data_IF_619578789746
#
_entry.id   IF_619578789746
#
_cell.length_a   1.000
_cell.length_b   1.000
_cell.length_c   1.000
_cell.angle_alpha   90.00
_cell.angle_beta   90.00
_cell.angle_gamma   90.00
#
_symmetry.space_group_name_H-M   'P 1'
#
loop_
_entity.id
_entity.type
_entity.pdbx_description
1 polymer ?
#
# COMPACT_ATOMS: atom_id res chain seq x y z
N UNK A 1 26.34 8.74 -19.40
CA UNK A 1 26.01 7.33 -19.10
C UNK A 1 24.56 6.69 -19.54
N UNK A 2 23.99 6.79 -20.15
CA UNK A 2 22.82 6.20 -20.50
C UNK A 2 22.76 4.81 -20.51
N UNK A 3 22.65 3.91 -19.58
CA UNK A 3 22.59 2.45 -19.63
C UNK A 3 21.68 1.86 -19.88
N UNK A 4 21.77 0.83 -20.78
CA UNK A 4 20.55 -0.25 -21.65
C UNK A 4 20.17 -0.85 -20.33
N UNK A 5 18.99 -1.12 -20.27
CA UNK A 5 18.63 -1.56 -19.01
C UNK A 5 19.03 -3.27 -19.08
N UNK A 6 19.85 -3.63 -18.58
CA UNK A 6 20.39 -5.07 -18.53
C UNK A 6 19.26 -5.83 -18.98
N UNK A 7 19.94 -6.83 -19.83
CA UNK A 7 18.52 -7.54 -20.13
C UNK A 7 17.68 -8.61 -19.41
N UNK A 8 18.67 -8.99 -17.54
CA UNK A 8 17.73 -8.92 -16.93
C UNK A 8 16.32 -8.37 -16.45
N UNK A 9 16.62 -7.32 -16.22
CA UNK A 9 15.58 -6.10 -16.14
C UNK A 9 14.50 -6.40 -16.73
N UNK A 10 14.89 -6.79 -18.45
CA UNK A 10 13.67 -6.61 -19.22
C UNK A 10 13.22 -7.77 -19.06
N UNK A 11 13.83 -9.12 -18.88
CA UNK A 11 13.03 -10.25 -18.44
C UNK A 11 12.14 -10.16 -17.35
N UNK A 12 12.51 -9.76 -15.94
CA UNK A 12 11.70 -9.32 -15.04
C UNK A 12 10.62 -8.70 -15.14
N UNK A 13 10.31 -7.55 -16.32
CA UNK A 13 9.37 -6.76 -16.54
C UNK A 13 8.42 -7.42 -17.24
N UNK A 14 9.30 -8.30 -18.15
CA UNK A 14 7.74 -8.86 -18.86
C UNK A 14 7.54 -10.33 -18.15
N UNK A 15 8.28 -11.17 -17.30
CA UNK A 15 7.57 -11.55 -16.49
C UNK A 15 6.06 -10.61 -15.34
N UNK A 16 6.46 -9.86 -15.13
CA UNK A 16 5.21 -9.03 -14.25
C UNK A 16 4.12 -8.77 -15.29
N UNK A 17 4.62 -8.32 -16.50
CA UNK A 17 3.42 -7.78 -17.47
C UNK A 17 2.69 -9.37 -17.69
N UNK A 18 3.38 -10.63 -17.69
CA UNK A 18 2.70 -12.07 -18.15
C UNK A 18 1.74 -12.11 -16.96
N UNK A 19 1.86 -12.26 -15.27
CA UNK A 19 2.13 -12.38 -14.47
C UNK A 19 0.44 -11.76 -14.18
N UNK A 20 0.64 -10.33 -14.96
CA UNK A 20 -1.01 -9.08 -14.56
C UNK A 20 -1.36 -9.75 -15.80
N UNK A 21 -1.39 -10.27 -16.92
CA UNK A 21 -2.45 -10.50 -17.78
C UNK A 21 -2.90 -11.76 -17.23
N UNK A 22 -1.96 -12.69 -16.20
CA UNK A 22 -2.73 -13.98 -15.69
C UNK A 22 -3.39 -14.02 -14.73
N UNK A 23 -3.27 -12.90 -14.19
CA UNK A 23 -4.01 -12.46 -12.56
C UNK A 23 -5.19 -11.90 -13.44
N UNK A 24 -5.64 -11.22 -14.21
CA UNK A 24 -6.51 -10.62 -15.31
C UNK A 24 -7.47 -11.86 -15.77
N UNK A 25 -6.76 -12.49 -16.25
CA UNK A 25 -6.89 -13.87 -17.36
C UNK A 25 -7.95 -14.60 -16.19
N UNK A 26 -7.18 -14.81 -15.65
CA UNK A 26 -7.90 -15.76 -14.00
C UNK A 26 -9.56 -15.16 -13.09
N UNK A 27 -9.18 -14.12 -13.28
CA UNK A 27 -10.43 -13.26 -12.45
C UNK A 27 -11.47 -13.16 -13.63
N UNK A 28 -11.26 -13.37 -14.63
CA UNK A 28 -12.30 -12.96 -15.71
C UNK A 28 -13.15 -14.21 -15.90
N UNK A 29 -12.05 -15.24 -16.17
CA UNK A 29 -12.51 -17.26 -16.36
C UNK A 29 -13.41 -17.56 -15.26
N UNK A 30 -12.95 -17.07 -14.43
CA UNK A 30 -13.41 -17.80 -13.19
C UNK A 30 -14.78 -16.92 -12.91
N UNK A 31 -14.76 -15.81 -13.41
CA UNK A 31 -16.12 -15.14 -12.98
C UNK A 31 -16.16 -14.64 -12.14
N UNK A 32 -15.28 -13.92 -11.33
CA UNK A 32 -14.81 -13.99 -9.87
C UNK A 32 -15.30 -12.42 -9.46
N UNK A 33 -16.27 -12.37 -8.37
CA UNK A 33 -17.09 -11.21 -8.13
C UNK A 33 -16.36 -10.65 -6.26
N UNK A 34 -16.62 -9.39 -5.99
CA UNK A 34 -15.82 -8.56 -5.48
C UNK A 34 -16.94 -8.91 -4.49
N UNK A 35 -16.27 -9.17 -2.81
CA UNK A 35 -17.43 -9.59 -1.95
C UNK A 35 -17.02 -8.87 -0.38
N UNK A 36 -16.13 -8.41 -0.56
CA UNK A 36 -16.15 -7.20 0.65
C UNK A 36 -17.04 -5.60 0.26
N UNK A 37 -16.95 -5.16 1.46
CA UNK A 37 -18.34 -3.89 1.05
C UNK A 37 -17.07 -2.88 0.20
N UNK A 38 -15.89 -2.86 0.92
CA UNK A 38 -15.68 -1.63 0.09
C UNK A 38 -15.05 -2.02 -1.26
N UNK A 39 -14.50 -2.87 -1.72
CA UNK A 39 -14.06 -3.13 -3.41
C UNK A 39 -15.00 -3.22 -3.95
N UNK A 40 -16.61 -3.77 -3.64
CA UNK A 40 -17.72 -3.67 -4.38
C UNK A 40 -18.25 -2.14 -4.45
N UNK A 41 -18.35 -0.98 -3.49
CA UNK A 41 -18.24 -0.09 -3.25
C UNK A 41 -17.14 0.93 -4.35
N UNK A 42 -16.15 0.92 -4.47
CA UNK A 42 -15.32 1.27 -5.22
C UNK A 42 -15.21 1.02 -6.67
N UNK A 43 -15.61 -0.39 -6.80
CA UNK A 43 -15.93 -0.67 -8.23
C UNK A 43 -16.78 -0.30 -9.01
N UNK A 44 -18.02 -0.09 -8.02
CA UNK A 44 -19.63 0.16 -8.34
C UNK A 44 -19.14 2.46 -8.85
N UNK A 45 -18.58 2.68 -7.78
CA UNK A 45 -17.99 4.15 -8.12
C UNK A 45 -17.21 4.54 -9.34
N UNK A 46 -16.06 3.36 -9.37
CA UNK A 46 -15.34 3.74 -10.97
C UNK A 46 -16.26 3.48 -11.88
N UNK A 47 -17.02 2.38 -11.95
CA UNK A 47 -18.17 2.05 -12.90
C UNK A 47 -19.47 2.72 -13.66
N UNK A 48 -19.38 3.70 -12.36
CA UNK A 48 -20.60 5.10 -12.81
C UNK A 48 -19.28 6.08 -13.36
N UNK A 49 -18.44 6.49 -12.72
CA UNK A 49 -17.32 7.22 -13.42
C UNK A 49 -17.29 7.17 -14.76
N UNK A 50 -16.93 5.37 -15.26
CA UNK A 50 -16.27 5.01 -16.49
C UNK A 50 -17.36 5.45 -17.63
N UNK A 51 -18.77 6.07 -17.01
CA UNK A 51 -19.77 6.24 -17.71
C UNK A 51 -20.45 7.86 -18.24
N UNK A 52 -19.62 8.41 -16.91
CA UNK A 52 -19.76 10.18 -17.15
C UNK A 52 -18.52 10.73 -18.08
N UNK A 53 -18.85 11.84 -18.00
CA UNK A 53 -17.99 12.67 -18.77
C UNK A 53 -16.54 13.34 -17.99
N UNK A 54 -15.32 13.28 -18.50
CA UNK A 54 -14.28 13.25 -17.46
C UNK A 54 -14.63 14.65 -16.80
N UNK A 55 -15.10 15.25 -16.77
CA UNK A 55 -15.10 16.45 -16.14
C UNK A 55 -15.75 16.42 -14.55
N UNK A 56 -16.62 15.57 -14.67
CA UNK A 56 -17.37 15.11 -13.17
C UNK A 56 -16.85 14.24 -12.55
N UNK A 57 -15.48 13.62 -13.50
CA UNK A 57 -14.84 12.76 -12.31
C UNK A 57 -14.32 13.62 -10.82
N UNK A 58 -14.12 14.32 -10.65
CA UNK A 58 -13.99 14.76 -9.65
C UNK A 58 -14.61 14.77 -8.62
N UNK A 59 -16.02 14.55 -8.77
CA UNK A 59 -17.07 14.48 -7.51
C UNK A 59 -17.94 13.25 -7.87
N UNK A 60 -17.74 12.36 -7.65
CA UNK A 60 -18.21 10.59 -7.39
C UNK A 60 -19.28 11.38 -6.72
N UNK A 61 -20.48 10.24 -6.75
CA UNK A 61 -21.85 10.18 -5.67
C UNK A 61 -21.89 8.83 -5.04
N UNK A 62 -22.08 8.81 -4.13
CA UNK A 62 -22.91 7.70 -3.26
C UNK A 62 -23.52 6.76 -4.61
N UNK A 63 -22.97 5.67 -4.68
CA UNK A 63 -23.91 4.28 -4.88
C UNK A 63 -25.54 4.67 -4.49
N UNK A 64 -26.78 4.19 -4.75
CA UNK A 64 -27.98 3.63 -4.44
C UNK A 64 -28.14 2.73 -3.08
N UNK A 65 -28.45 3.31 -2.37
CA UNK A 65 -28.93 2.16 -0.97
C UNK A 65 -27.27 2.41 0.03
N UNK A 66 -25.90 2.81 -0.65
CA UNK A 66 -25.06 2.29 0.05
C UNK A 66 -24.66 3.87 0.64
N UNK A 67 -25.24 4.97 0.28
CA UNK A 67 -25.44 6.45 0.88
C UNK A 67 -26.31 7.46 0.05
N UNK A 68 -26.08 8.72 0.44
CA UNK A 68 -26.59 9.45 -0.32
C UNK A 68 -26.04 11.14 -0.59
N UNK A 69 -26.15 11.28 -1.99
CA UNK A 69 -25.38 12.70 -2.35
C UNK A 69 -23.90 12.16 -2.73
N UNK A 70 -23.32 13.27 -2.81
CA UNK A 70 -21.05 13.10 -3.03
C UNK A 70 -20.43 12.38 -2.37
N UNK A 71 -19.96 11.42 -2.55
CA UNK A 71 -19.02 10.90 -2.00
C UNK A 71 -17.77 11.44 -1.52
N UNK A 72 -18.01 11.86 -0.77
CA UNK A 72 -16.32 13.02 0.16
C UNK A 72 -15.62 12.26 1.35
N UNK A 73 -15.69 10.61 1.27
CA UNK A 73 -14.72 10.18 2.41
C UNK A 73 -13.18 9.81 1.69
N UNK A 74 -13.19 9.96 0.62
CA UNK A 74 -11.62 10.11 -0.06
C UNK A 74 -11.70 10.44 -1.49
N UNK A 75 -10.74 11.03 -1.64
CA UNK A 75 -10.45 11.98 -3.05
C UNK A 75 -10.31 10.96 -3.84
N UNK A 76 -11.25 11.21 -5.18
CA UNK A 76 -12.15 10.71 -6.09
C UNK A 76 -10.44 10.15 -7.39
N UNK A 77 -9.34 10.75 -6.71
CA UNK A 77 -7.69 10.54 -7.61
C UNK A 77 -7.68 8.97 -8.00
N UNK A 78 -7.93 8.29 -7.05
CA UNK A 78 -7.98 6.89 -6.75
C UNK A 78 -8.99 6.04 -7.75
N UNK A 79 -10.26 6.39 -7.81
CA UNK A 79 -10.88 6.01 -9.11
C UNK A 79 -10.60 6.02 -10.41
N UNK A 80 -9.79 7.06 -10.52
CA UNK A 80 -10.00 7.39 -12.09
C UNK A 80 -8.83 6.26 -13.17
N UNK A 81 -8.26 5.60 -12.73
CA UNK A 81 -7.41 4.76 -13.16
C UNK A 81 -8.56 3.30 -13.32
N UNK A 82 -8.79 2.71 -12.45
CA UNK A 82 -9.94 1.94 -12.93
C UNK A 82 -11.08 2.53 -13.80
N UNK A 83 -11.59 3.96 -13.46
CA UNK A 83 -12.83 4.03 -14.24
C UNK A 83 -12.21 4.39 -15.68
N UNK A 84 -10.93 4.71 -16.04
CA UNK A 84 -10.55 4.82 -17.46
C UNK A 84 -10.42 3.65 -18.29
N UNK A 85 -10.00 2.51 -17.61
CA UNK A 85 -9.59 1.29 -17.85
C UNK A 85 -11.06 0.68 -18.17
N UNK A 86 -11.73 0.90 -16.90
CA UNK A 86 -13.30 0.34 -17.56
C UNK A 86 -13.90 0.84 -18.75
N UNK A 87 -13.61 2.30 -18.75
CA UNK A 87 -13.97 3.10 -20.03
C UNK A 87 -13.19 2.44 -21.47
N UNK A 88 -12.40 2.04 -21.13
CA UNK A 88 -11.50 1.21 -22.26
C UNK A 88 -12.01 0.26 -22.14
N UNK A 89 -12.74 -0.42 -21.64
CA UNK A 89 -14.05 -1.87 -22.18
C UNK A 89 -12.76 -2.83 -21.31
N UNK A 90 -11.48 -2.78 -20.89
CA UNK A 90 -11.06 -3.58 -19.52
C UNK A 90 -12.62 -3.90 -18.42
N UNK A 91 -12.92 -4.99 -18.68
CA UNK A 91 -13.62 -5.77 -17.61
C UNK A 91 -12.92 -6.11 -16.27
N UNK A 92 -13.70 -5.97 -15.20
CA UNK A 92 -12.78 -6.15 -13.33
C UNK A 92 -11.68 -5.24 -13.34
N UNK A 93 -11.49 -4.09 -14.13
CA UNK A 93 -10.50 -2.97 -13.94
C UNK A 93 -9.76 -2.80 -12.76
N UNK A 94 -11.08 -2.55 -11.40
CA UNK A 94 -10.35 -2.10 -10.20
C UNK A 94 -9.55 -3.44 -9.27
N UNK A 95 -9.47 -4.53 -9.73
CA UNK A 95 -9.02 -5.84 -9.86
C UNK A 95 -7.64 -5.41 -10.48
N UNK A 96 -7.35 -5.29 -12.05
CA UNK A 96 -6.45 -5.56 -12.64
C UNK A 96 -5.54 -4.08 -12.22
N UNK A 97 -5.92 -2.64 -11.25
CA UNK A 97 -5.31 -1.95 -10.84
C UNK A 97 -4.62 -2.17 -9.30
N UNK A 98 -5.62 -3.26 -8.75
CA UNK A 98 -5.55 -3.28 -7.50
C UNK A 98 -3.93 -4.49 -7.56
N UNK A 99 -3.93 -4.86 -8.92
CA UNK A 99 -2.77 -6.13 -9.30
C UNK A 99 -1.49 -5.50 -9.71
N UNK A 100 -1.78 -4.68 -10.73
CA UNK A 100 -0.34 -3.41 -10.69
C UNK A 100 0.12 -3.04 -9.37
N UNK A 101 -0.68 -2.36 -8.57
CA UNK A 101 -0.50 -1.45 -7.24
C UNK A 101 0.50 -2.84 -6.25
N UNK A 102 0.29 -3.85 -6.49
CA UNK A 102 0.82 -4.87 -5.87
C UNK A 102 1.96 -5.17 -6.25
N UNK A 103 2.31 -5.68 -7.71
CA UNK A 103 3.33 -5.88 -8.31
C UNK A 103 4.57 -4.93 -8.40
N UNK A 104 4.11 -3.72 -7.95
CA UNK A 104 4.77 -2.40 -8.21
C UNK A 104 5.11 -1.85 -6.97
N UNK A 105 4.29 -2.48 -5.78
CA UNK A 105 4.52 -2.30 -4.36
C UNK A 105 6.09 -3.49 -4.03
N UNK A 106 5.79 -4.56 -4.85
CA UNK A 106 7.03 -5.58 -4.57
C UNK A 106 8.30 -5.43 -5.51
N UNK A 107 8.48 -4.71 -6.16
CA UNK A 107 9.75 -4.01 -7.41
C UNK A 107 10.11 -3.23 -6.16
N UNK A 108 9.32 -1.93 -5.86
CA UNK A 108 9.47 -0.92 -4.73
C UNK A 108 10.06 -1.41 -3.33
N UNK A 109 10.12 -2.58 -2.89
CA UNK A 109 10.10 -3.12 -1.89
C UNK A 109 11.35 -3.96 -1.95
N UNK A 110 11.65 -4.58 -3.03
CA UNK A 110 12.37 -5.31 -3.67
C UNK A 110 13.52 -4.18 -3.47
N UNK A 111 13.75 -3.16 -4.32
CA UNK A 111 14.79 -1.82 -4.11
C UNK A 111 14.96 -1.06 -3.38
N UNK A 112 13.91 -0.99 -2.34
CA UNK A 112 14.20 -0.70 -0.80
C UNK A 112 15.01 -1.72 0.34
N UNK A 113 14.69 -2.41 0.00
CA UNK A 113 15.41 -3.93 0.91
C UNK A 113 16.85 -4.01 -0.02
N UNK A 114 16.73 -3.93 -1.15
CA UNK A 114 18.08 -3.93 -1.68
C UNK A 114 19.27 -3.02 -1.02
N UNK A 115 18.95 -1.40 -1.14
CA UNK A 115 19.82 -0.70 -0.79
C UNK A 115 20.14 -0.67 0.51
N UNK A 116 19.09 -1.04 1.20
CA UNK A 116 19.27 -1.52 2.72
C UNK A 116 19.84 -2.37 3.32
N UNK A 117 20.02 -3.74 3.19
CA UNK A 117 20.44 -4.97 3.60
C UNK A 117 20.89 -5.98 2.67
N UNK A 118 21.04 -5.17 0.94
CA UNK A 118 21.59 -6.39 -0.09
C UNK A 118 20.39 -7.17 -0.67
N UNK A 119 21.14 -7.91 -2.05
CA UNK A 119 19.98 -8.69 -2.82
C UNK A 119 19.81 -9.91 -1.97
N UNK A 120 20.15 -10.30 -1.43
CA UNK A 120 19.66 -11.73 -0.69
C UNK A 120 18.74 -11.10 0.12
N UNK A 121 18.12 -10.18 1.12
CA UNK A 121 17.84 -9.75 1.77
C UNK A 121 16.49 -9.20 0.65
N UNK A 122 16.66 -8.42 0.16
CA UNK A 122 15.69 -8.02 -1.00
C UNK A 122 14.61 -9.00 -1.80
N UNK A 123 15.31 -10.29 -1.89
CA UNK A 123 14.43 -11.40 -2.03
C UNK A 123 13.65 -11.91 -1.61
N UNK A 124 14.42 -12.46 -0.36
CA UNK A 124 13.83 -12.53 1.10
C UNK A 124 12.56 -11.60 1.66
N UNK A 125 12.97 -10.24 1.40
CA UNK A 125 11.83 -9.59 2.16
C UNK A 125 10.15 -9.55 0.81
N UNK A 126 10.67 -9.63 -0.37
CA UNK A 126 9.39 -9.92 -1.10
C UNK A 126 8.60 -11.21 -1.04
N UNK A 127 9.57 -12.56 -0.75
CA UNK A 127 8.84 -13.58 -0.55
C UNK A 127 8.35 -13.70 0.79
N UNK A 128 8.71 -13.26 1.69
CA UNK A 128 7.60 -13.10 3.10
C UNK A 128 6.31 -12.15 2.67
N UNK A 129 6.65 -11.22 2.28
CA UNK A 129 5.47 -10.38 1.88
C UNK A 129 4.79 -11.24 0.71
N UNK A 130 4.99 -11.57 0.16
CA UNK A 130 3.79 -12.09 -0.95
C UNK A 130 3.25 -13.84 -0.33
N UNK A 131 4.07 -14.09 0.77
CA UNK A 131 3.44 -14.96 1.51
C UNK A 131 2.77 -14.65 3.10
N UNK A 132 2.48 -13.56 3.30
CA UNK A 132 2.29 -12.78 4.43
C UNK A 132 0.69 -12.72 4.04
N UNK A 133 0.16 -13.28 5.78
CA UNK A 133 -1.82 -13.07 5.53
C UNK A 133 -2.11 -11.43 5.37
N UNK A 134 -1.40 -10.28 5.01
CA UNK A 134 -2.12 -8.98 4.45
C UNK A 134 -1.69 -9.59 2.68
N UNK A 135 -0.91 -9.88 2.23
CA UNK A 135 -0.60 -9.49 1.20
C UNK A 135 -1.68 -11.23 0.48
N UNK A 136 -1.68 -12.16 1.01
CA UNK A 136 -2.51 -13.27 0.72
C UNK A 136 -4.46 -12.74 0.12
N UNK A 137 -4.71 -11.96 1.62
CA UNK A 137 -5.88 -11.28 1.59
C UNK A 137 -5.98 -10.61 0.68
N UNK A 138 -5.17 -9.67 0.79
CA UNK A 138 -5.63 -7.98 -0.06
C UNK A 138 -5.54 -8.35 -1.80
N UNK A 139 -4.83 -9.59 -1.99
CA UNK A 139 -4.50 -9.80 -3.24
C UNK A 139 -5.81 -9.59 -4.17
N UNK A 140 -6.89 -10.07 -3.99
CA UNK A 140 -8.02 -9.80 -4.82
C UNK A 140 -9.26 -9.17 -3.88
N UNK A 141 -8.70 -8.12 -3.67
CA UNK A 141 -9.78 -6.78 -2.99
C UNK A 141 -9.14 -5.36 -3.81
N UNK A 142 -9.99 -5.31 -4.11
CA UNK A 142 -9.71 -3.66 -4.90
C UNK A 142 -9.84 -2.57 -3.85
N UNK A 143 -9.01 -2.26 -3.24
CA UNK A 143 -9.08 -1.59 -2.42
C UNK A 143 -8.21 -0.91 -2.04
N UNK A 144 -8.23 0.76 -2.07
CA UNK A 144 -7.50 1.96 -2.03
C UNK A 144 -5.68 1.48 -1.08
N UNK A 145 -5.96 0.99 0.34
CA UNK A 145 -4.58 0.76 0.76
C UNK A 145 -3.54 0.31 0.07
N UNK A 146 -3.85 -0.50 -1.52
CA UNK A 146 -2.56 -0.72 -2.27
C UNK A 146 -1.60 0.33 -2.88
N UNK A 147 -2.91 1.04 -3.45
CA UNK A 147 -2.11 2.34 -4.00
C UNK A 147 -1.33 3.26 -2.86
N UNK A 148 -2.21 3.12 -1.71
CA UNK A 148 -1.08 4.16 -0.61
C UNK A 148 -0.12 3.75 -0.21
N UNK A 149 -0.02 1.60 -0.19
CA UNK A 149 1.19 0.90 0.17
C UNK A 149 2.09 0.94 -0.94
N UNK A 150 1.88 1.41 -2.27
CA UNK A 150 2.77 2.15 -3.28
C UNK A 150 3.51 3.00 -3.01
N UNK A 151 2.32 3.72 -3.02
CA UNK A 151 3.26 5.20 -2.57
C UNK A 151 3.99 5.42 -1.25
N UNK A 152 4.11 4.56 -0.08
CA UNK A 152 4.60 5.02 1.15
C UNK A 152 6.15 3.81 0.46
N UNK A 153 6.05 2.61 0.09
CA UNK A 153 6.72 1.73 -0.19
C UNK A 153 7.96 2.60 -1.79
N UNK A 154 7.29 3.16 -2.65
CA UNK A 154 8.16 3.89 -3.32
C UNK A 154 8.68 5.13 -2.83
N UNK A 155 7.97 5.80 -1.92
CA UNK A 155 9.34 6.94 -1.13
C UNK A 155 10.23 6.79 -0.62
N UNK A 156 10.04 5.71 0.26
CA UNK A 156 10.64 5.01 1.47
C UNK A 156 12.08 4.32 -0.07
N UNK A 157 11.64 3.77 -1.11
CA UNK A 157 12.94 2.87 -1.67
C UNK A 157 13.53 4.42 -2.24
N UNK A 158 13.07 5.78 -2.73
CA UNK A 158 13.61 6.43 -3.25
C UNK A 158 14.40 7.60 -2.24
N UNK A 159 14.05 7.25 -0.82
CA UNK A 159 14.96 8.13 0.05
C UNK A 159 16.07 7.17 0.76
N UNK A 160 16.10 5.73 0.32
CA UNK A 160 17.15 4.68 0.76
C UNK A 160 18.47 4.71 -0.71
N UNK A 161 18.02 5.03 -1.29
CA UNK A 161 18.99 5.30 -2.25
C UNK A 161 19.37 6.70 -2.96
N UNK A 162 20.30 7.11 -2.25
CA UNK A 162 20.52 8.48 -2.67
C UNK A 162 21.32 8.99 -4.12
N UNK A 163 21.35 8.25 -5.13
CA UNK A 163 22.26 8.15 -6.64
C UNK A 163 20.85 8.13 -7.29
N UNK A 164 19.88 7.63 -7.13
CA UNK A 164 18.58 8.30 -8.23
C UNK A 164 18.47 9.95 -8.60
N UNK A 165 19.05 10.03 -9.61
CA UNK A 165 19.50 11.87 -10.29
C UNK A 165 18.00 12.48 -10.08
N UNK A 166 16.40 11.47 -10.38
CA UNK A 166 15.62 12.73 -10.11
C UNK A 166 14.90 12.07 -8.53
N UNK A 167 15.74 11.96 -7.38
CA UNK A 167 15.07 11.47 -6.15
C UNK A 167 13.98 12.41 -5.92
N UNK A 168 14.07 13.44 -5.57
CA UNK A 168 13.47 14.78 -4.75
C UNK A 168 11.88 14.37 -5.62
N UNK A 169 11.67 14.36 -7.13
CA UNK A 169 10.40 14.38 -7.92
C UNK A 169 9.85 12.96 -7.78
N UNK A 170 10.71 11.62 -7.45
CA UNK A 170 10.11 10.82 -7.11
C UNK A 170 9.53 10.53 -5.85
N UNK A 171 10.10 11.16 -4.66
CA UNK A 171 10.27 11.35 -3.15
C UNK A 171 8.12 12.19 -2.99
N UNK A 172 8.71 12.87 -3.84
CA UNK A 172 7.09 14.14 -4.03
C UNK A 172 5.94 13.48 -4.83
N UNK A 173 6.01 12.69 -5.78
CA UNK A 173 5.11 11.70 -6.57
C UNK A 173 4.54 11.01 -5.76
N UNK A 174 5.73 10.04 -5.31
CA UNK A 174 5.01 9.06 -4.46
C UNK A 174 4.33 9.54 -3.37
N UNK A 175 4.62 10.52 -2.40
CA UNK A 175 4.30 10.75 -1.27
C UNK A 175 2.78 11.50 -1.93
N UNK A 176 3.00 12.13 -2.97
CA UNK A 176 1.68 12.76 -3.84
C UNK A 176 0.53 11.56 -4.40
N UNK A 177 0.72 9.96 -4.54
CA UNK A 177 0.11 9.29 -4.68
C UNK A 177 -0.70 8.76 -3.56
N UNK A 178 0.43 8.34 -2.85
CA UNK A 178 -0.40 8.71 -1.22
C UNK A 178 -1.52 8.88 -0.68
N UNK A 179 -1.10 10.31 -0.30
CA UNK A 179 -2.15 11.54 -0.54
C UNK A 179 -3.51 11.81 -1.16
N UNK A 180 -2.99 11.22 -2.55
CA UNK A 180 -4.33 10.99 -3.63
C UNK A 180 -5.09 10.40 -3.07
N UNK A 181 -4.67 8.84 -2.97
CA UNK A 181 -5.31 7.44 -2.75
C UNK A 181 -5.96 7.73 -1.08
N UNK A 182 -5.81 8.47 -0.27
CA UNK A 182 -6.31 8.29 0.99
C UNK A 182 -6.68 9.24 1.84
N UNK A 183 -6.03 10.82 1.28
CA UNK A 183 -6.24 11.76 1.74
C UNK A 183 -5.22 11.73 2.87
N UNK A 184 -5.71 12.55 4.32
CA UNK A 184 -4.82 12.85 5.67
C UNK A 184 -4.01 11.40 5.94
N UNK A 185 -4.81 10.32 5.84
CA UNK A 185 -4.41 9.09 6.44
C UNK A 185 -2.60 8.73 5.45
N UNK A 186 -2.83 8.94 4.37
CA UNK A 186 -2.06 8.68 3.33
C UNK A 186 -0.98 10.02 3.12
N UNK A 187 -1.08 11.48 4.21
CA UNK A 187 -0.14 11.88 4.24
C UNK A 187 0.79 11.45 5.95
N UNK A 188 0.37 10.21 6.71
CA UNK A 188 1.47 9.90 7.15
C UNK A 188 2.23 9.31 7.22
N UNK A 189 2.48 9.09 5.77
CA UNK A 189 3.59 8.94 5.08
C UNK A 189 5.28 9.50 5.07
N UNK A 190 4.77 11.34 5.37
CA UNK A 190 5.61 12.25 5.34
C UNK A 190 6.17 11.66 7.00
N UNK A 191 5.75 11.76 7.89
CA UNK A 191 6.08 11.55 9.37
C UNK A 191 6.98 10.77 9.50
N UNK A 192 6.52 9.25 9.05
CA UNK A 192 7.39 7.65 8.64
C UNK A 192 9.17 8.26 8.18
N UNK A 193 8.53 8.93 7.25
CA UNK A 193 9.44 9.69 6.15
C UNK A 193 10.68 10.76 6.74
N UNK A 194 10.03 11.50 7.44
CA UNK A 194 10.78 12.71 8.48
C UNK A 194 11.88 12.14 9.01
N UNK A 195 10.90 11.10 10.26
CA UNK A 195 11.67 10.36 11.40
C UNK A 195 12.87 9.33 10.77
N UNK A 196 12.68 8.73 9.53
CA UNK A 196 13.32 7.91 8.64
C UNK A 196 14.51 8.80 8.44
N UNK A 197 14.62 9.60 7.72
CA UNK A 197 15.62 10.94 6.82
C UNK A 197 16.20 11.54 8.29
N UNK A 198 15.47 11.55 9.21
CA UNK A 198 16.11 12.30 10.77
C UNK A 198 17.16 11.19 11.72
N UNK A 199 17.14 10.27 11.41
CA UNK A 199 17.74 9.31 11.62
C UNK A 199 18.57 8.74 10.76
N UNK A 200 18.68 8.89 9.55
CA UNK A 200 20.13 9.15 8.34
C UNK A 200 20.91 10.04 8.52
N UNK A 201 20.07 11.15 9.13
CA UNK A 201 20.87 12.38 8.91
C UNK A 201 20.62 12.69 7.54
N UNK A 202 19.62 12.57 6.81
CA UNK A 202 19.97 12.76 4.81
C UNK A 202 19.18 13.93 5.00
N UNK A 203 20.27 15.46 5.17
CA UNK A 203 19.74 16.82 4.55
C UNK A 203 19.03 16.68 3.00
N UNK A 204 19.26 16.35 2.44
CA UNK A 204 18.84 16.15 1.14
C UNK A 204 17.22 15.39 0.75
N UNK A 205 17.11 14.43 1.63
CA UNK A 205 15.58 13.56 1.83
C UNK A 205 14.77 14.92 2.60
N UNK A 206 15.43 15.30 3.46
CA UNK A 206 14.42 16.41 4.36
C UNK A 206 13.95 17.50 3.63
N UNK A 207 14.74 17.97 2.59
CA UNK A 207 14.36 19.27 1.58
C UNK A 207 13.60 18.66 0.93
N UNK A 208 13.64 17.31 0.21
CA UNK A 208 12.82 16.24 -0.72
C UNK A 208 11.32 16.42 -0.19
N UNK A 209 11.05 15.89 1.13
CA UNK A 209 10.30 15.66 1.76
C UNK A 209 9.45 17.38 1.98
N UNK A 210 9.92 18.48 2.38
CA UNK A 210 9.17 19.78 2.51
C UNK A 210 8.81 20.11 0.29
N UNK A 211 9.31 19.85 -0.10
CA UNK A 211 9.10 19.66 -1.75
C UNK A 211 7.85 18.66 -1.79
N UNK A 212 7.68 17.46 -0.97
CA UNK A 212 6.67 16.95 -0.96
C UNK A 212 5.35 17.10 -0.41
N UNK A 213 5.61 17.69 0.76
CA UNK A 213 4.36 18.29 1.72
C UNK A 213 3.78 19.39 0.99
N UNK A 214 4.48 20.67 0.20
CA UNK A 214 3.93 21.56 -0.66
C UNK A 214 3.24 20.75 -1.56
N UNK A 215 3.73 19.82 -2.13
CA UNK A 215 3.12 19.13 -3.75
C UNK A 215 1.39 18.33 -3.20
N UNK A 216 1.54 18.17 -2.00
CA UNK A 216 0.38 17.27 -1.26
C UNK A 216 -0.80 18.48 -0.93
N UNK A 217 -0.16 19.76 -0.63
CA UNK A 217 -1.28 20.89 -0.02
C UNK A 217 -1.74 21.24 -1.47
N UNK A 218 -0.47 21.81 -2.50
CA UNK A 218 -1.18 22.07 -3.49
C UNK A 218 -2.26 20.93 -4.34
N UNK A 219 -1.73 19.86 -4.49
CA UNK A 219 -2.94 18.76 -4.20
C UNK A 219 -3.77 19.03 -3.74
N UNK A 220 -4.09 19.10 -2.50
CA UNK A 220 -5.42 19.31 -1.72
C UNK A 220 -5.94 20.43 -1.98
N UNK A 221 -5.26 21.66 -2.12
CA UNK A 221 -6.09 23.19 -2.68
C UNK A 221 -7.19 23.01 -4.27
N UNK A 222 -5.94 22.45 -5.05
CA UNK A 222 -6.50 22.08 -6.25
C UNK A 222 -7.32 21.38 -6.60
N UNK A 223 -7.51 20.27 -5.98
CA UNK A 223 -8.74 19.35 -5.80
C UNK A 223 -9.97 20.13 -5.07
N UNK A 224 -9.69 20.70 -4.12
CA UNK A 224 -10.91 21.55 -3.38
C UNK A 224 -11.34 22.80 -4.35
N UNK A 225 -10.36 23.12 -5.63
CA UNK A 225 -11.11 24.56 -6.26
C UNK A 225 -11.91 23.82 -7.60
N UNK A 226 -11.20 22.91 -7.89
CA UNK A 226 -11.49 22.04 -8.89
C UNK A 226 -13.16 21.23 -8.82
N UNK A 227 -13.18 20.80 -7.10
CA UNK A 227 -14.51 20.13 -6.61
C UNK A 227 -15.28 20.86 -6.54
N UNK A 228 -15.35 22.33 -5.80
CA UNK A 228 -16.09 22.91 -5.51
C UNK A 228 -16.75 24.09 -6.95
N UNK A 229 -16.24 23.86 -7.71
CA UNK A 229 -16.30 24.10 -9.49
C UNK A 229 -17.63 23.41 -9.87
N UNK A 230 -17.38 22.33 -9.98
CA UNK A 230 -17.96 21.35 -9.86
C UNK A 230 -19.12 20.62 -9.21
N UNK A 231 -19.00 20.59 -8.58
CA UNK A 231 -19.99 20.19 -7.33
C UNK A 231 -20.94 21.13 -6.39
N UNK A 232 -20.69 22.55 -6.38
CA UNK A 232 -20.66 23.94 -5.87
C UNK A 232 -20.64 23.63 -4.02
N UNK A 233 -20.23 22.65 -4.02
CA UNK A 233 -19.41 22.15 -2.50
C UNK A 233 -18.58 21.89 -2.12
N UNK A 234 -17.91 22.47 -0.91
CA UNK A 234 -16.69 22.26 -0.16
C UNK A 234 -16.29 20.63 -0.22
N UNK A 235 -15.40 20.20 -0.93
CA UNK A 235 -14.61 18.07 -0.55
C UNK A 235 -14.34 18.67 1.14
N UNK A 236 -13.18 19.52 1.13
CA UNK A 236 -12.31 19.14 2.38
C UNK A 236 -13.13 19.58 3.96
N UNK A 237 -14.32 20.25 3.97
CA UNK A 237 -15.07 20.89 4.65
C UNK A 237 -16.03 19.50 5.01
N UNK A 238 -16.42 18.65 3.84
CA UNK A 238 -17.46 17.31 4.07
C UNK A 238 -16.27 16.18 4.04
N UNK A 239 -15.08 16.27 4.03
CA UNK A 239 -14.29 15.36 4.11
C UNK A 239 -13.26 15.09 5.64
N UNK A 240 -12.95 16.47 6.06
CA UNK A 240 -13.15 16.77 7.65
C UNK A 240 -13.84 16.17 8.36
N UNK A 241 -15.13 16.57 8.10
CA UNK A 241 -16.28 16.59 8.97
C UNK A 241 -16.39 14.64 9.35
N UNK A 242 -16.25 14.06 7.95
CA UNK A 242 -16.88 12.69 8.05
C UNK A 242 -15.58 11.78 8.74
N UNK A 243 -14.00 12.30 8.49
CA UNK A 243 -13.02 11.93 9.34
C UNK A 243 -13.03 12.06 10.80
N UNK A 244 -13.36 13.21 11.34
CA UNK A 244 -13.78 13.82 12.81
C UNK A 244 -15.02 13.40 13.50
N UNK A 245 -15.74 13.30 13.14
CA UNK A 245 -17.41 12.92 13.13
C UNK A 245 -17.33 11.31 14.20
N UNK A 246 -16.88 10.76 13.79
CA UNK A 246 -16.75 9.18 14.66
C UNK A 246 -15.68 9.24 15.38
N UNK A 247 -14.74 10.18 15.57
CA UNK A 247 -13.66 10.19 16.75
C UNK A 247 -14.39 10.97 17.80
N UNK A 248 -14.99 12.27 17.39
CA UNK A 248 -15.50 12.76 18.14
C UNK A 248 -16.71 12.00 19.06
N UNK A 249 -17.62 11.30 18.38
CA UNK A 249 -18.51 10.70 18.83
C UNK A 249 -17.94 9.88 19.77
N UNK A 250 -17.66 8.98 19.36
CA UNK A 250 -16.19 7.90 20.30
C UNK A 250 -15.64 8.77 21.34
N UNK A 251 -14.55 10.05 21.32
CA UNK A 251 -14.45 10.36 22.40
C UNK A 251 -15.53 10.74 23.76
N UNK A 252 -16.67 11.19 22.98
CA UNK A 252 -17.66 10.99 24.15
C UNK A 252 -18.00 9.70 24.81
N UNK A 253 -18.21 8.76 24.27
CA UNK A 253 -19.24 7.90 24.35
C UNK A 253 -18.75 6.45 25.27
N UNK A 254 -17.11 6.31 25.56
CA UNK A 254 -16.15 5.94 26.59
C UNK A 254 -14.63 6.05 26.67
N UNK A 255 -14.04 7.41 27.19
CA UNK A 255 -12.77 7.28 27.44
C UNK A 255 -11.70 5.60 26.94
N UNK A 256 -12.19 5.11 27.95
CA UNK A 256 -11.25 3.71 27.38
C UNK A 256 -11.38 3.00 26.37
N UNK A 257 -12.45 3.37 25.76
CA UNK A 257 -12.16 3.24 24.02
C UNK A 257 -10.96 3.29 23.26
N UNK A 258 -10.19 4.64 23.51
CA UNK A 258 -9.52 5.39 23.16
C UNK A 258 -8.21 4.24 23.56
N UNK A 259 -8.11 3.75 24.91
CA UNK A 259 -7.00 3.02 25.23
C UNK A 259 -6.81 1.18 24.94
N UNK A 260 -7.65 0.85 23.91
CA UNK A 260 -7.81 -0.27 23.04
C UNK A 260 -7.16 -0.19 21.69
N UNK A 261 -6.99 1.40 21.13
CA UNK A 261 -6.17 1.32 20.00
C UNK A 261 -4.86 0.68 19.68
N UNK A 262 -4.15 0.95 20.95
CA UNK A 262 -2.45 0.30 20.38
C UNK A 262 -2.56 -1.24 20.71
N UNK A 263 -3.00 -1.23 21.12
CA UNK A 263 -3.29 -3.46 21.44
C UNK A 263 -3.43 -4.18 19.90
N UNK A 264 -5.01 -3.12 19.57
CA UNK A 264 -5.67 -4.11 18.18
C UNK A 264 -4.65 -3.52 17.21
N UNK A 265 -3.74 -2.51 16.68
CA UNK A 265 -2.76 -2.44 15.40
C UNK A 265 -1.76 -2.75 16.05
N UNK A 266 -0.90 -3.51 17.16
CA UNK A 266 -0.04 -4.44 17.85
C UNK A 266 0.04 -5.26 17.05
N UNK A 267 -1.56 -6.04 16.93
CA UNK A 267 -1.95 -7.19 17.11
C UNK A 267 -2.31 -7.53 15.90
N UNK A 268 -2.97 -6.30 14.72
CA UNK A 268 -2.91 -6.61 13.35
C UNK A 268 -1.81 -6.34 12.85
N UNK A 269 -0.93 -5.56 13.35
CA UNK A 269 0.56 -5.50 12.64
C UNK A 269 1.21 -6.99 12.76
N UNK A 270 1.27 -7.19 14.50
CA UNK A 270 2.28 -8.69 14.34
C UNK A 270 1.55 -9.89 13.32
N UNK A 271 -0.26 -10.06 13.26
CA UNK A 271 -0.77 -11.21 12.49
C UNK A 271 -0.35 -10.73 11.15
N UNK A 272 -0.87 -9.33 10.52
CA UNK A 272 -0.51 -8.97 9.14
C UNK A 272 0.53 -9.35 8.19
N UNK A 273 2.08 -8.79 9.34
CA UNK A 273 2.87 -9.10 8.45
C UNK A 273 3.73 -10.21 9.29
N UNK A 274 3.41 -11.43 9.75
CA UNK A 274 3.68 -12.62 9.48
C UNK A 274 4.34 -13.05 8.22
N UNK A 275 5.53 -13.72 8.08
CA UNK A 275 6.44 -14.14 9.48
C UNK A 275 7.45 -12.85 9.36
N UNK A 276 7.40 -12.03 9.21
CA UNK A 276 8.42 -10.87 9.13
C UNK A 276 8.40 -9.99 10.16
N UNK A 277 7.14 -9.75 11.43
CA UNK A 277 6.87 -9.55 12.99
C UNK A 277 7.69 -10.17 13.92
N UNK A 278 7.05 -11.44 13.69
CA UNK A 278 7.89 -12.16 14.75
C UNK A 278 9.33 -12.47 14.69
N UNK A 279 9.57 -12.52 13.15
CA UNK A 279 11.50 -12.29 13.35
C UNK A 279 12.02 -11.09 13.58
N UNK A 280 11.41 -9.73 13.52
CA UNK A 280 11.62 -8.55 13.71
C UNK A 280 11.48 -8.57 15.80
N UNK A 281 10.62 -9.18 15.99
CA UNK A 281 10.47 -9.32 17.18
C UNK A 281 11.94 -10.49 18.30
N UNK A 282 11.83 -11.47 17.18
CA UNK A 282 13.01 -12.28 17.77
C UNK A 282 14.27 -11.71 17.93
N UNK A 283 14.43 -10.41 16.40
CA UNK A 283 15.90 -10.30 16.32
C UNK A 283 16.41 -9.15 17.54
N UNK A 284 15.08 -8.34 18.38
CA UNK A 284 14.97 -7.68 19.58
C UNK A 284 15.06 -7.85 20.57
N UNK A 285 14.76 -9.24 21.22
CA UNK A 285 14.52 -10.13 22.15
C UNK A 285 16.06 -11.07 21.92
N UNK A 286 16.32 -11.16 20.98
CA UNK A 286 18.13 -11.28 20.65
C UNK A 286 19.16 -10.44 20.79
N UNK A 287 18.75 -9.22 21.32
CA UNK A 287 19.78 -8.14 21.24
C UNK A 287 20.56 -7.60 20.09
N UNK A 288 20.31 -8.21 18.93
CA UNK A 288 20.94 -7.87 17.97
C UNK A 288 21.23 -6.45 17.32
N UNK A 289 22.70 -6.31 16.89
CA UNK A 289 22.42 -4.59 16.73
C UNK A 289 21.60 -4.24 15.83
N UNK A 290 21.28 -2.69 15.80
CA UNK A 290 19.91 -2.18 14.63
C UNK A 290 21.09 -2.07 13.62
N UNK A 291 20.37 -2.30 12.48
CA UNK A 291 20.37 -1.60 11.07
C UNK A 291 20.00 -0.89 10.52
N UNK A 292 20.35 -0.40 9.41
CA UNK A 292 19.32 0.44 8.74
C UNK A 292 17.58 0.19 8.36
N UNK A 293 18.17 -1.51 8.08
CA UNK A 293 16.93 -2.46 7.83
C UNK A 293 15.76 -2.33 9.03
N UNK A 294 16.20 -2.76 10.09
CA UNK A 294 15.65 -2.83 11.22
C UNK A 294 15.29 -1.07 12.03
N UNK A 295 16.06 -0.69 11.49
CA UNK A 295 15.71 1.17 12.11
C UNK A 295 14.53 1.68 11.38
N UNK A 296 14.50 1.24 9.68
CA UNK A 296 13.20 1.68 8.96
C UNK A 296 12.07 1.20 9.35
N UNK A 297 12.33 -0.66 9.99
CA UNK A 297 10.91 -1.51 10.94
C UNK A 297 10.25 -1.10 11.67
N UNK A 298 11.57 -0.41 12.80
CA UNK A 298 10.94 0.41 14.35
C UNK A 298 10.26 1.73 13.65
N UNK A 299 11.18 2.28 12.83
CA UNK A 299 10.81 3.80 12.69
C UNK A 299 9.07 3.99 11.98
N UNK A 300 9.02 3.01 11.15
CA UNK A 300 7.52 2.81 10.07
C UNK A 300 6.69 2.83 11.02
N UNK A 301 7.02 1.41 11.94
CA UNK A 301 5.94 0.60 13.17
C UNK A 301 5.47 1.39 13.87
N UNK A 302 6.20 2.35 14.71
CA UNK A 302 6.21 3.13 15.51
C UNK A 302 5.73 4.83 15.50
N UNK A 303 5.90 5.31 13.70
CA UNK A 303 5.46 5.96 13.09
C UNK A 303 3.57 6.17 13.12
N UNK A 304 3.56 4.80 12.58
CA UNK A 304 2.14 4.36 12.25
C UNK A 304 1.37 4.47 13.05
N UNK A 305 1.64 2.74 14.23
CA UNK A 305 1.00 2.63 15.35
C UNK A 305 0.83 3.37 16.26
N UNK A 306 1.86 4.37 16.29
CA UNK A 306 1.60 5.50 17.61
C UNK A 306 0.75 6.44 17.00
N UNK A 307 0.50 7.11 15.89
CA UNK A 307 -0.48 8.13 15.10
C UNK A 307 -1.66 6.86 15.58
N UNK A 308 -1.95 6.42 14.85
CA UNK A 308 -3.02 5.16 15.01
C UNK A 308 -3.72 4.92 16.27
N UNK A 309 -3.44 4.45 17.51
CA UNK A 309 -3.55 4.14 18.90
C UNK A 309 -4.16 5.40 19.16
N UNK A 310 -4.17 7.10 18.74
CA UNK A 310 -4.68 7.79 18.79
C UNK A 310 -6.11 8.38 18.07
N UNK A 311 -6.56 7.10 17.07
CA UNK A 311 -7.72 6.92 16.11
C UNK A 311 -8.73 6.00 17.32
N UNK A 312 -10.16 6.53 17.23
CA UNK A 312 -10.99 5.82 17.99
C UNK A 312 -11.71 4.82 16.73
N UNK A 313 -12.01 5.24 15.53
CA UNK A 313 -11.85 4.00 14.54
C UNK A 313 -11.09 3.34 14.41
N UNK A 314 -11.27 2.38 14.56
CA UNK A 314 -10.38 0.99 13.69
C UNK A 314 -10.52 0.28 12.97
N UNK A 315 -9.63 0.75 12.02
CA UNK A 315 -9.33 -0.21 10.87
C UNK A 315 -8.40 -1.21 10.71
N UNK A 316 -7.75 -2.59 10.79
CA UNK A 316 -6.86 -3.28 10.50
C UNK A 316 -5.83 -2.55 9.12
N UNK A 317 -6.63 -2.14 8.45
CA UNK A 317 -6.16 -1.99 6.91
C UNK A 317 -5.05 -0.67 7.05
N UNK A 318 -5.22 0.53 8.14
CA UNK A 318 -4.99 1.59 8.60
C UNK A 318 -3.10 1.21 8.56
N UNK A 319 -2.70 0.06 9.16
CA UNK A 319 -1.29 -0.36 9.38
C UNK A 319 -0.68 -0.99 8.36
N UNK A 320 -1.56 -0.87 7.20
CA UNK A 320 -0.50 -1.95 5.67
C UNK A 320 0.48 -1.16 5.43
N UNK A 321 1.18 0.08 5.34
CA UNK A 321 2.15 0.67 5.32
C UNK A 321 3.63 -0.05 6.05
N UNK A 322 2.74 0.27 7.52
CA UNK A 322 3.86 -0.36 8.74
C UNK A 322 3.73 -2.02 8.45
N UNK A 323 3.11 -3.33 8.41
CA UNK A 323 3.19 -4.58 7.68
C UNK A 323 3.84 -4.39 6.60
N UNK A 324 3.75 -3.77 5.44
CA UNK A 324 4.86 -4.13 4.54
C UNK A 324 6.12 -3.96 4.31
N UNK A 325 6.47 -2.57 5.14
CA UNK A 325 7.66 -2.17 5.49
C UNK A 325 8.26 -2.92 6.23
N UNK A 326 7.98 -3.43 7.34
CA UNK A 326 8.27 -4.40 8.12
C UNK A 326 9.15 -5.90 7.36
N UNK A 327 8.48 -6.48 6.05
CA UNK A 327 9.34 -7.16 5.88
C UNK A 327 10.70 -7.18 4.91
N UNK A 328 10.81 -5.74 5.34
CA UNK A 328 12.38 -5.36 4.98
C UNK A 328 13.72 -5.97 5.99
N UNK A 329 13.22 -5.44 7.25
CA UNK A 329 13.61 -6.12 8.44
C UNK A 329 13.90 -7.44 8.34
N UNK A 330 12.57 -8.50 8.11
CA UNK A 330 12.06 -9.78 8.31
C UNK A 330 12.87 -10.52 7.20
N UNK A 331 13.14 -9.61 5.80
CA UNK A 331 13.52 -10.12 4.83
C UNK A 331 15.59 -9.93 5.22
N UNK A 332 15.91 -9.18 5.61
CA UNK A 332 17.41 -9.19 6.74
C UNK A 332 17.44 -10.22 7.84
N UNK A 333 16.68 -10.53 8.54
CA UNK A 333 16.46 -11.70 9.63
C UNK A 333 16.62 -12.60 8.58
N UNK A 334 15.90 -13.46 8.10
CA UNK A 334 15.82 -14.70 7.09
C UNK A 334 17.05 -14.96 6.29
N UNK A 335 17.58 -13.96 5.69
CA UNK A 335 18.79 -14.27 4.86
C UNK A 335 19.93 -14.76 5.81
N UNK A 336 20.24 -14.80 7.02
CA UNK A 336 21.01 -15.00 8.31
C UNK A 336 20.76 -16.48 8.35
N UNK A 337 19.57 -17.05 7.78
CA UNK A 337 19.57 -18.66 7.92
C UNK A 337 19.99 -19.35 6.76
N UNK A 338 21.20 -19.38 6.79
CA UNK A 338 22.37 -20.25 5.92
C UNK A 338 21.25 -21.06 4.68
N UNK A 339 20.80 -22.13 5.27
CA UNK A 339 20.69 -22.74 3.99
C UNK A 339 19.26 -21.58 2.91
N UNK A 340 18.55 -20.94 3.55
CA UNK A 340 17.45 -20.11 2.54
C UNK A 340 18.42 -19.15 1.89
N UNK A 341 18.95 -18.66 2.59
CA UNK A 341 20.52 -17.30 1.64
C UNK A 341 21.19 -18.62 0.48
N UNK A 342 21.95 -19.77 0.52
CA UNK A 342 22.01 -20.57 -0.15
C UNK A 342 21.19 -20.98 -1.53
N UNK A 343 20.12 -21.17 -1.31
CA UNK A 343 18.67 -21.19 -1.71
C UNK A 343 18.34 -19.94 -2.77
N UNK A 344 18.34 -19.16 -2.24
CA UNK A 344 17.77 -17.56 -3.35
C UNK A 344 19.49 -17.38 -4.08
N UNK A 345 20.71 -17.79 -3.73
CA UNK A 345 22.52 -17.24 -4.49
C UNK A 345 22.06 -18.56 -5.54
N UNK A 346 21.27 -19.71 -5.34
CA UNK A 346 21.64 -20.46 -6.17
C UNK A 346 20.40 -20.57 -7.22
N UNK A 347 19.42 -19.97 -6.69
CA UNK A 347 18.44 -19.92 -7.62
C UNK A 347 18.05 -18.79 -8.33
N UNK A 348 18.71 -17.83 -7.87
CA UNK A 348 18.58 -16.38 -7.87
C UNK A 348 17.69 -15.94 -9.44
N UNK A 349 17.99 -16.20 -10.77
CA UNK A 349 17.16 -16.63 -11.89
C UNK A 349 15.66 -16.96 -11.67
N UNK A 350 15.52 -17.66 -11.31
CA UNK A 350 14.11 -18.28 -11.47
C UNK A 350 13.24 -17.76 -10.42
N UNK A 351 13.93 -16.99 -9.21
CA UNK A 351 13.11 -16.99 -8.08
C UNK A 351 11.80 -15.77 -8.54
N UNK A 352 11.98 -14.67 -9.20
CA UNK A 352 11.19 -13.75 -10.45
C UNK A 352 10.09 -14.37 -10.46
N UNK A 353 10.51 -15.48 -11.37
CA UNK A 353 8.97 -16.57 -12.45
C UNK A 353 8.38 -17.28 -11.23
N UNK A 354 9.42 -17.95 -10.40
CA UNK A 354 8.94 -18.62 -8.70
C UNK A 354 7.49 -17.73 -8.31
N UNK A 355 8.03 -16.21 -7.90
CA UNK A 355 7.21 -15.40 -7.26
C UNK A 355 5.90 -15.13 -8.38
N UNK A 356 6.45 -14.95 -9.56
CA UNK A 356 4.73 -14.82 -10.05
C UNK A 356 4.24 -15.79 -10.17
N UNK A 357 4.35 -17.18 -10.52
CA UNK A 357 3.69 -18.58 -10.52
C UNK A 357 3.01 -18.48 -9.10
N UNK A 358 3.72 -17.87 -7.92
CA UNK A 358 3.02 -18.34 -6.58
C UNK A 358 1.87 -17.03 -6.68
N UNK A 359 1.79 -16.16 -7.01
CA UNK A 359 0.58 -15.18 -7.76
C UNK A 359 -0.36 -15.88 -8.21
N UNK A 360 -0.18 -15.96 -9.20
CA UNK A 360 -1.10 -16.78 -9.75
C UNK A 360 -1.90 -17.92 -9.44
N UNK A 361 -0.97 -18.73 -7.99
CA UNK A 361 -1.23 -19.80 -7.91
C UNK A 361 -2.36 -19.54 -6.74
N UNK A 362 -2.02 -18.55 -5.60
CA UNK A 362 -2.53 -17.66 -4.90
C UNK A 362 -4.14 -17.50 -4.95
N UNK A 363 -4.07 -16.51 -5.90
CA UNK A 363 -5.28 -16.24 -6.85
C UNK A 363 -6.00 -17.16 -7.91
N UNK A 364 -5.67 -18.11 -7.97
CA UNK A 364 -6.06 -19.40 -8.72
C UNK A 364 -7.08 -20.11 -7.45
N UNK A 365 -6.62 -20.35 -6.38
CA UNK A 365 -6.96 -20.98 -5.16
C UNK A 365 -7.73 -20.37 -4.52
N UNK A 366 -7.35 -19.09 -4.36
CA UNK A 366 -8.90 -17.96 -3.94
C UNK A 366 -10.10 -17.54 -4.72
N UNK A 367 -9.72 -17.80 -6.31
CA UNK A 367 -11.02 -17.98 -6.58
C UNK A 367 -12.13 -19.26 -6.88
N UNK A 368 -11.46 -20.39 -6.92
CA UNK A 368 -11.88 -21.51 -6.38
C UNK A 368 -12.04 -22.04 -5.75
N UNK A 369 -11.82 -22.15 -4.42
CA UNK A 369 -11.94 -22.80 -3.22
C UNK A 369 -13.13 -21.53 -2.17
N UNK A 370 -13.87 -22.34 -1.96
CA UNK A 370 -15.22 -21.68 -1.46
C UNK A 370 -14.39 -20.46 -0.46
N UNK A 371 -14.81 -19.02 -0.31
CA UNK A 371 -13.95 -18.38 0.74
C UNK A 371 -14.50 -18.10 1.81
N UNK A 372 -15.53 -19.58 2.08
CA UNK A 372 -15.32 -19.42 3.69
C UNK A 372 -14.00 -20.62 3.89
N UNK A 373 -13.23 -21.13 3.84
CA UNK A 373 -12.64 -21.41 3.53
C UNK A 373 -11.15 -20.49 4.10
N UNK A 374 -11.56 -19.30 3.40
CA UNK A 374 -10.11 -18.42 4.35
C UNK A 374 -11.21 -17.34 4.79
N UNK A 375 -11.95 -18.02 5.41
CA UNK A 375 -12.91 -16.88 6.84
C UNK A 375 -12.03 -16.90 8.08
N UNK A 376 -11.02 -17.68 8.12
CA UNK A 376 -9.91 -17.86 9.12
C UNK A 376 -9.31 -16.30 9.54
N UNK A 377 -9.90 -15.37 8.85
CA UNK A 377 -9.70 -13.76 8.59
C UNK A 377 -10.12 -12.99 8.83
N UNK A 378 -11.41 -13.13 9.42
CA UNK A 378 -12.48 -11.94 9.58
C UNK A 378 -12.44 -11.78 11.44
N UNK A 379 -11.77 -10.37 11.80
CA UNK A 379 -11.66 -10.02 12.76
C UNK A 379 -13.30 -9.20 12.25
N UNK A 380 -13.94 -8.90 12.77
CA UNK A 380 -15.38 -8.35 12.91
C UNK A 380 -14.67 -7.24 13.58
#
# INVERSE_FOLDING_TARGET
MQGEPSRSAMHTWLAGAVCLLGLQTLVIATRYELRDADSTLYATIASDLSRRPLRSWIAPTWPEGRGAGLFTEHPAVFFWPSAALLRGGLEKAPLFVNFACWLLTLHFLYALARSLAGEVAATLAVACCAVSPLFIQYLLRANQETALVLGCTGAFAAVADPRISNRSLRIAGFVALAFAAKGVLGALVLLALVVFALWRKDRGALRSLALSAATSAALAVGYELLFRRISGSSFLLSYLDAQTSEVTAAVHGDGLRAFGSPPYYLAQWFWLALPSSALALAAIFRRLPSTEARTLGIATTGSYLGVLSFFARRAARYAFPACVLCHVSGGEEVARIGPLRALVVRHKVLLPYALMAWLILVAAMRTWFDPRYFRFINPL
#
